data_IF_284140630389
#
_entry.id   IF_284140630389
#
_cell.length_a   1.000
_cell.length_b   1.000
_cell.length_c   1.000
_cell.angle_alpha   90.00
_cell.angle_beta   90.00
_cell.angle_gamma   90.00
#
_symmetry.space_group_name_H-M   'P 1'
#
loop_
_entity.id
_entity.type
_entity.pdbx_description
1 polymer ?
#
# COMPACT_ATOMS: atom_id res chain seq x y z
N UNK A 1 20.12 0.07 5.36
CA UNK A 1 20.17 1.44 5.70
C UNK A 1 19.27 2.64 5.13
N UNK A 2 19.10 3.56 6.19
CA UNK A 2 18.06 4.47 6.05
C UNK A 2 17.42 5.15 4.65
N UNK A 3 18.31 5.17 3.82
CA UNK A 3 18.35 5.71 2.52
C UNK A 3 17.62 4.60 1.41
N UNK A 4 17.72 3.66 1.51
CA UNK A 4 16.95 2.71 1.11
C UNK A 4 15.75 2.75 0.90
N UNK A 5 15.22 2.88 2.50
CA UNK A 5 13.87 2.87 2.94
C UNK A 5 13.06 4.26 2.81
N UNK A 6 13.89 5.32 2.53
CA UNK A 6 13.06 6.24 1.80
C UNK A 6 13.15 6.11 0.77
N UNK A 7 14.07 5.95 -0.26
CA UNK A 7 14.02 5.82 -1.46
C UNK A 7 13.02 4.83 -2.00
N UNK A 8 12.25 3.81 -1.42
CA UNK A 8 11.64 3.05 -1.57
C UNK A 8 10.01 3.10 -1.04
N UNK A 9 9.87 3.84 -0.09
CA UNK A 9 8.65 4.78 0.66
C UNK A 9 8.22 6.06 -0.38
N UNK A 10 9.17 6.76 -1.27
CA UNK A 10 9.09 7.41 -2.47
C UNK A 10 8.79 7.15 -3.77
N UNK A 11 8.98 5.81 -3.80
CA UNK A 11 8.62 4.87 -5.38
C UNK A 11 7.28 5.12 -5.31
N UNK A 12 6.74 4.73 -4.01
CA UNK A 12 5.04 4.23 -3.39
C UNK A 12 4.93 2.50 -4.25
N UNK A 13 5.79 1.62 -4.70
CA UNK A 13 5.77 0.52 -5.37
C UNK A 13 5.17 -0.46 -3.72
N UNK A 14 4.10 -1.11 -3.90
CA UNK A 14 3.98 -2.10 -3.13
C UNK A 14 4.07 -3.18 -3.74
N UNK A 15 4.91 -4.49 -3.76
CA UNK A 15 4.48 -5.38 -3.82
C UNK A 15 3.37 -6.65 -3.37
N UNK A 16 2.37 -6.73 -4.17
CA UNK A 16 1.05 -7.63 -4.00
C UNK A 16 1.66 -9.47 -4.20
N UNK A 17 2.68 -9.32 -5.17
CA UNK A 17 3.10 -10.63 -5.93
C UNK A 17 4.02 -11.78 -5.17
N UNK A 18 4.89 -11.02 -4.02
CA UNK A 18 5.97 -11.76 -3.09
C UNK A 18 4.57 -12.70 -2.05
N UNK A 19 5.19 -13.71 -1.37
CA UNK A 19 4.51 -14.37 -0.56
C UNK A 19 4.34 -13.25 0.88
N UNK A 20 3.48 -13.02 1.84
CA UNK A 20 2.66 -13.99 2.12
C UNK A 20 1.21 -13.49 0.71
N UNK A 21 1.71 -12.34 0.14
CA UNK A 21 0.41 -11.99 -0.88
C UNK A 21 -0.27 -12.73 -1.81
N UNK A 22 0.37 -13.63 -2.53
CA UNK A 22 -0.57 -14.30 -3.78
C UNK A 22 -1.65 -14.94 -2.91
N UNK A 23 -1.95 -15.27 -1.67
CA UNK A 23 -2.62 -16.00 -1.13
C UNK A 23 -3.84 -15.00 -0.21
N UNK A 24 -3.54 -13.62 -0.17
CA UNK A 24 -4.68 -12.83 0.78
C UNK A 24 -5.58 -12.09 -0.46
N UNK A 25 -6.81 -11.94 -0.15
CA UNK A 25 -7.69 -11.63 -1.03
C UNK A 25 -7.90 -10.64 -1.35
N UNK A 26 -8.05 -10.09 -2.77
CA UNK A 26 -7.99 -9.09 -3.20
C UNK A 26 -9.11 -8.13 -2.76
N UNK A 27 -10.03 -7.62 -2.01
CA UNK A 27 -10.63 -6.84 -1.32
C UNK A 27 -9.62 -6.15 -0.46
N UNK A 28 -8.42 -7.08 0.13
CA UNK A 28 -7.49 -6.70 1.53
C UNK A 28 -6.48 -6.09 0.30
N UNK A 29 -6.09 -6.09 0.01
CA UNK A 29 -5.07 -5.95 -1.80
C UNK A 29 -5.90 -4.43 -1.82
N UNK A 30 -6.80 -4.56 -2.14
CA UNK A 30 -7.02 -3.09 -2.52
C UNK A 30 -7.46 -2.43 -1.89
N UNK A 31 -7.78 -2.38 -0.57
CA UNK A 31 -7.90 -1.50 0.63
C UNK A 31 -6.01 -1.01 1.03
N UNK A 32 -5.23 -1.74 1.02
CA UNK A 32 -3.77 -1.34 1.62
C UNK A 32 -3.71 -0.64 0.31
N UNK A 33 -3.91 -0.68 -0.63
CA UNK A 33 -3.21 0.12 -2.17
C UNK A 33 -3.94 1.24 -1.59
N UNK A 34 -4.96 1.58 -1.34
CA UNK A 34 -5.82 2.59 -1.43
C UNK A 34 -5.45 3.30 -0.18
N UNK A 35 -5.19 2.69 0.98
CA UNK A 35 -4.46 3.61 2.01
C UNK A 35 -3.15 4.21 1.84
N UNK A 36 -2.20 3.71 0.75
CA UNK A 36 -1.15 3.89 1.05
C UNK A 36 -0.70 4.85 -0.45
N UNK A 37 -1.66 5.26 -0.55
CA UNK A 37 -1.78 5.89 -2.02
C UNK A 37 -0.99 7.43 -1.71
N UNK A 38 -0.12 7.78 -2.49
CA UNK A 38 0.85 8.54 -2.69
C UNK A 38 0.17 10.04 -2.31
N UNK A 39 -0.92 10.31 -3.13
CA UNK A 39 -1.79 11.42 -3.28
C UNK A 39 -2.97 11.42 -2.20
N UNK A 40 -2.40 12.47 -1.01
CA UNK A 40 -3.38 12.54 -0.05
C UNK A 40 -4.60 12.31 -0.29
N UNK A 41 -5.22 12.95 -1.22
CA UNK A 41 -6.20 13.68 -1.81
C UNK A 41 -7.33 12.34 -2.34
N UNK A 42 -6.58 11.55 -2.79
CA UNK A 42 -6.86 9.93 -2.90
C UNK A 42 -6.72 9.16 -2.22
N UNK A 43 -6.40 9.05 -1.44
CA UNK A 43 -6.28 8.52 0.16
C UNK A 43 -7.07 8.12 0.88
N UNK A 44 -7.80 6.94 1.15
CA UNK A 44 -9.19 6.83 1.89
C UNK A 44 -8.68 6.85 3.39
N UNK A 45 -9.83 7.53 3.76
CA UNK A 45 -9.90 7.59 5.28
C UNK A 45 -10.10 6.37 5.67
N UNK A 46 -9.71 6.42 7.04
CA UNK A 46 -10.19 5.29 8.21
C UNK A 46 -11.35 4.92 8.47
N UNK A 47 -12.35 5.91 7.83
CA UNK A 47 -13.35 6.00 7.77
C UNK A 47 -14.21 4.93 6.99
N UNK A 48 -13.27 5.15 5.70
CA UNK A 48 -14.05 4.57 4.14
C UNK A 48 -13.41 3.06 4.04
N UNK A 49 -12.61 2.33 5.34
CA UNK A 49 -12.39 1.30 5.39
C UNK A 49 -13.13 0.23 6.04
N UNK A 50 -13.76 1.24 7.40
CA UNK A 50 -14.92 0.23 8.27
C UNK A 50 -15.99 -0.77 7.56
#
# INVERSE_FOLDING_TARGET
TERGIFDAILQGHIDFHSDPWPNISKGAKDVVRKMLNPDVKQRITAFQVL
#
